data_IF_001363480244
#
_entry.id   IF_001363480244
#
_cell.length_a   1.000
_cell.length_b   1.000
_cell.length_c   1.000
_cell.angle_alpha   90.00
_cell.angle_beta   90.00
_cell.angle_gamma   90.00
#
_symmetry.space_group_name_H-M   'P 1'
#
loop_
_entity.id
_entity.type
_entity.pdbx_description
1 polymer ?
#
# COMPACT_ATOMS: atom_id res chain seq x y z
N UNK A 1 -4.76 -5.38 7.71
CA UNK A 1 -5.14 -4.59 8.25
C UNK A 1 -3.95 -4.64 9.55
N UNK A 2 -3.35 -3.09 10.09
CA UNK A 2 -2.58 -2.75 10.90
C UNK A 2 -2.51 -2.67 12.24
N UNK A 3 -2.24 -3.39 13.56
CA UNK A 3 -2.36 -3.63 14.76
C UNK A 3 -1.46 -3.13 15.40
N UNK A 4 -1.74 -2.92 16.63
CA UNK A 4 -0.74 -2.58 17.94
C UNK A 4 -0.59 -3.10 18.40
N UNK A 5 0.34 -3.55 19.32
CA UNK A 5 1.09 -4.38 20.20
C UNK A 5 2.36 -3.96 21.17
N UNK A 6 2.13 -4.14 22.73
CA UNK A 6 2.75 -4.02 23.38
C UNK A 6 3.50 -4.77 23.34
N UNK A 7 5.46 -5.14 23.27
CA UNK A 7 6.04 -6.19 23.40
C UNK A 7 6.05 -6.74 24.51
N UNK A 8 6.20 -5.84 25.94
CA UNK A 8 5.16 -6.57 27.00
C UNK A 8 3.99 -8.09 27.23
N UNK A 9 3.18 -7.81 26.29
CA UNK A 9 2.20 -8.22 26.42
C UNK A 9 1.63 -9.37 25.48
N UNK A 10 2.55 -9.84 24.35
CA UNK A 10 2.06 -10.36 23.29
C UNK A 10 3.63 -11.56 23.61
N UNK A 11 2.56 -12.57 22.96
CA UNK A 11 3.32 -14.07 22.52
C UNK A 11 3.79 -13.80 20.96
N UNK A 12 4.72 -14.62 20.90
CA UNK A 12 5.53 -14.43 19.25
C UNK A 12 4.70 -15.32 18.94
N UNK A 13 3.75 -16.33 19.02
CA UNK A 13 3.50 -17.46 18.43
C UNK A 13 1.89 -17.04 17.81
N UNK A 14 0.97 -16.27 18.67
CA UNK A 14 -0.01 -15.29 18.64
C UNK A 14 0.26 -14.70 17.06
N UNK A 15 1.52 -13.74 17.44
CA UNK A 15 1.61 -12.52 16.45
C UNK A 15 1.57 -12.95 15.14
N UNK A 16 2.73 -14.58 14.86
CA UNK A 16 2.93 -15.33 13.68
C UNK A 16 1.88 -15.48 13.14
N UNK A 17 0.92 -15.74 14.04
CA UNK A 17 -0.46 -16.61 13.51
C UNK A 17 -1.28 -15.55 12.74
N UNK A 18 -1.05 -14.19 13.04
CA UNK A 18 -1.54 -12.94 13.08
C UNK A 18 -1.22 -12.08 11.40
N UNK A 19 0.01 -12.09 11.52
CA UNK A 19 0.88 -11.89 10.41
C UNK A 19 0.31 -12.85 8.65
N UNK A 20 0.20 -14.00 9.38
CA UNK A 20 0.12 -15.14 8.78
C UNK A 20 -1.55 -15.34 7.72
N UNK A 21 -2.41 -14.75 8.72
CA UNK A 21 -3.30 -14.38 8.31
C UNK A 21 -3.55 -12.55 7.47
N UNK A 22 -2.42 -12.07 6.97
CA UNK A 22 -1.91 -11.10 6.31
C UNK A 22 -2.63 -9.17 6.99
N UNK A 23 -2.60 -9.81 8.46
CA UNK A 23 -2.08 -8.74 9.57
C UNK A 23 -1.12 -8.31 9.18
N UNK A 24 -0.74 -6.85 9.76
CA UNK A 24 0.14 -5.89 9.85
C UNK A 24 0.97 -5.89 11.08
N UNK A 25 1.81 -6.42 12.48
CA UNK A 25 1.76 -5.54 13.46
C UNK A 25 2.69 -4.38 13.83
N UNK A 26 2.60 -3.50 14.62
CA UNK A 26 3.29 -2.43 14.98
C UNK A 26 3.94 -3.16 16.52
N UNK A 27 5.15 -3.33 16.67
CA UNK A 27 5.54 -3.47 18.29
C UNK A 27 5.78 -2.07 18.90
N UNK A 28 4.85 -1.87 20.15
CA UNK A 28 5.30 -0.56 20.67
C UNK A 28 6.39 -1.14 21.84
N UNK A 29 6.82 -0.24 22.47
CA UNK A 29 7.51 -0.04 24.11
C UNK A 29 7.10 0.94 24.33
N UNK A 30 6.49 1.20 25.31
CA UNK A 30 6.45 2.31 26.71
C UNK A 30 5.55 3.19 25.61
N UNK A 31 4.91 2.51 24.91
CA UNK A 31 3.89 3.81 24.07
C UNK A 31 4.43 3.82 22.80
N UNK A 32 6.01 3.67 22.31
CA UNK A 32 7.17 4.07 21.49
C UNK A 32 6.77 2.78 20.46
N UNK A 33 6.78 3.29 18.76
CA UNK A 33 6.75 2.43 18.13
C UNK A 33 8.05 1.61 18.55
N UNK A 34 8.78 0.40 18.26
CA UNK A 34 10.20 -0.18 18.38
C UNK A 34 10.22 -1.04 16.90
N UNK A 35 9.03 -1.82 16.44
CA UNK A 35 9.80 -2.79 15.67
C UNK A 35 8.33 -2.78 14.71
N UNK A 36 8.40 -3.54 12.74
CA UNK A 36 7.26 -3.77 12.55
C UNK A 36 7.46 -5.25 12.15
N UNK A 37 6.26 -6.10 12.41
CA UNK A 37 6.40 -7.76 11.94
C UNK A 37 5.06 -7.63 10.66
N UNK A 38 5.65 -8.32 9.50
CA UNK A 38 4.59 -7.88 8.33
C UNK A 38 4.98 -9.04 7.77
N UNK A 39 4.01 -9.80 6.54
CA UNK A 39 4.39 -11.37 6.20
C UNK A 39 5.52 -10.60 4.62
N UNK A 40 6.58 -11.88 4.84
CA UNK A 40 7.29 -12.01 4.14
C UNK A 40 7.03 -12.81 2.76
N UNK A 41 5.46 -13.38 2.78
CA UNK A 41 4.85 -13.81 1.95
C UNK A 41 3.63 -12.90 1.34
N UNK A 42 4.76 -11.94 0.16
CA UNK A 42 3.83 -11.75 -0.86
C UNK A 42 2.62 -12.11 -1.36
N UNK A 43 1.52 -11.81 -1.34
CA UNK A 43 0.18 -11.95 -1.69
C UNK A 43 1.11 -12.68 -3.47
N UNK A 44 1.19 -13.89 -3.50
CA UNK A 44 1.53 -15.41 -4.68
C UNK A 44 1.51 -13.88 -6.13
N UNK A 45 2.92 -13.02 -6.50
CA UNK A 45 2.38 -12.37 -7.34
C UNK A 45 1.70 -13.27 -8.48
N UNK A 46 0.52 -12.69 -8.82
CA UNK A 46 -0.70 -13.36 -9.29
C UNK A 46 -0.41 -12.33 -11.08
N UNK A 47 0.19 -13.02 -12.01
CA UNK A 47 0.74 -12.62 -13.00
C UNK A 47 -0.77 -11.93 -14.29
N UNK A 48 -1.65 -12.94 -13.45
CA UNK A 48 -3.03 -12.58 -14.12
C UNK A 48 -3.80 -11.78 -13.63
N UNK A 49 -3.56 -11.41 -12.41
CA UNK A 49 -4.49 -10.16 -11.65
C UNK A 49 -3.39 -8.78 -12.20
N UNK A 50 -2.32 -8.48 -12.52
CA UNK A 50 -1.39 -8.05 -12.54
C UNK A 50 -1.68 -7.66 -14.09
N UNK A 51 -2.00 -8.63 -15.18
CA UNK A 51 -2.08 -8.48 -16.29
C UNK A 51 -3.28 -7.72 -16.51
N UNK A 52 -4.49 -7.76 -16.00
CA UNK A 52 -6.17 -7.64 -15.82
C UNK A 52 -6.01 -6.33 -15.47
N UNK A 53 -5.27 -5.71 -14.15
CA UNK A 53 -5.05 -3.99 -14.08
C UNK A 53 -4.60 -3.68 -15.12
N UNK A 54 -3.66 -3.84 -15.37
CA UNK A 54 -2.74 -3.12 -16.81
C UNK A 54 -3.77 -2.83 -17.98
N UNK A 55 -4.37 -3.90 -18.59
CA UNK A 55 -5.10 -4.07 -19.28
C UNK A 55 -6.85 -3.01 -19.18
N UNK A 56 -7.06 -2.85 -17.99
CA UNK A 56 -8.52 -1.94 -17.66
C UNK A 56 -7.67 -0.04 -17.44
N UNK A 57 -6.21 -0.45 -16.79
CA UNK A 57 -5.85 0.89 -17.20
C UNK A 57 -5.68 1.71 -18.13
N UNK A 58 -4.85 0.46 -19.11
CA UNK A 58 -5.29 1.28 -20.43
C UNK A 58 -6.43 1.15 -21.35
N UNK A 59 -6.95 0.78 -21.43
CA UNK A 59 -8.76 0.38 -21.65
C UNK A 59 -9.37 2.15 -21.08
N UNK A 60 -9.35 2.48 -19.70
CA UNK A 60 -9.70 4.02 -19.64
C UNK A 60 -8.79 4.89 -19.82
N UNK A 61 -7.47 4.85 -19.51
CA UNK A 61 -6.78 5.70 -20.45
C UNK A 61 -7.07 6.12 -21.55
N UNK A 62 -7.48 4.93 -22.66
CA UNK A 62 -8.07 5.63 -24.40
C UNK A 62 -9.18 6.18 -24.09
N UNK A 63 -9.87 6.10 -23.46
CA UNK A 63 -11.41 6.90 -23.47
C UNK A 63 -10.79 8.40 -22.79
N UNK A 64 -9.84 8.78 -22.41
CA UNK A 64 -9.59 9.97 -21.59
C UNK A 64 -9.54 11.05 -22.27
N UNK A 65 -9.92 12.32 -22.32
CA UNK A 65 -9.54 13.19 -23.40
C UNK A 65 -8.10 13.12 -23.48
N UNK A 66 -7.58 14.01 -24.40
CA UNK A 66 -5.50 13.88 -24.64
C UNK A 66 -5.14 15.69 -23.76
N UNK A 67 -4.79 15.57 -22.90
CA UNK A 67 -4.19 16.57 -22.19
C UNK A 67 -3.43 17.29 -23.58
N UNK A 68 -3.44 18.79 -24.15
CA UNK A 68 -3.11 19.17 -24.50
C UNK A 68 -1.71 20.04 -23.99
N UNK A 69 -0.69 20.77 -24.75
CA UNK A 69 0.20 21.66 -23.96
C UNK A 69 -0.18 22.70 -23.70
N UNK A 70 -1.03 23.64 -24.12
CA UNK A 70 -1.70 24.53 -23.59
C UNK A 70 -2.23 24.27 -21.99
N UNK A 71 -3.44 23.17 -22.20
CA UNK A 71 -3.53 23.11 -20.48
C UNK A 71 -2.54 22.91 -19.68
N UNK A 72 -1.50 21.73 -19.95
CA UNK A 72 -0.38 21.98 -19.25
C UNK A 72 0.30 23.39 -18.74
N UNK A 73 0.48 23.72 -19.60
CA UNK A 73 0.85 25.40 -18.80
C UNK A 73 0.66 25.90 -18.46
N UNK A 74 -0.90 26.52 -18.80
CA UNK A 74 -2.06 26.25 -17.48
C UNK A 74 -2.06 26.34 -15.79
N UNK A 75 -2.13 25.04 -15.78
CA UNK A 75 -1.86 24.34 -14.54
C UNK A 75 -0.45 24.56 -14.38
N UNK A 76 0.71 24.61 -14.64
CA UNK A 76 2.21 24.89 -14.42
C UNK A 76 1.96 26.68 -13.98
N UNK A 77 0.92 27.61 -14.25
CA UNK A 77 1.19 28.86 -14.12
C UNK A 77 -0.32 29.16 -12.86
N UNK A 78 -0.82 28.15 -12.85
CA UNK A 78 -1.50 28.69 -11.51
C UNK A 78 -0.63 27.63 -10.23
N UNK A 79 -0.03 26.31 -10.07
CA UNK A 79 0.75 26.32 -9.33
C UNK A 79 2.10 27.08 -8.81
N UNK A 80 2.08 28.33 -9.65
CA UNK A 80 3.21 29.09 -9.19
C UNK A 80 2.47 30.11 -8.90
N UNK A 81 2.08 30.18 -8.53
CA UNK A 81 1.21 31.25 -7.49
C UNK A 81 1.09 31.31 -6.16
#
# INVERSE_FOLDING_TARGET
MTITVNVGDADLNELLAKVEAGEDVVLVRDGVPVAQVTSLAQPAFDPEARRKAIEEIKAFRANMPRVTQEEIAEWKAIGRK
#
